data_IF_504641781432
#
_entry.id   IF_504641781432
#
_cell.length_a   1.000
_cell.length_b   1.000
_cell.length_c   1.000
_cell.angle_alpha   90.00
_cell.angle_beta   90.00
_cell.angle_gamma   90.00
#
_symmetry.space_group_name_H-M   'P 1'
#
loop_
_entity.id
_entity.type
_entity.pdbx_description
1 polymer ?
#
# COMPACT_ATOMS: atom_id res chain seq x y z
N UNK A 1 -1.48 -19.19 -3.71
CA UNK A 1 -1.17 -18.13 -3.09
C UNK A 1 0.11 -17.95 -2.23
N UNK A 2 1.10 -17.21 -2.11
CA UNK A 2 2.58 -16.80 -1.15
C UNK A 2 1.82 -15.52 0.06
N UNK A 3 1.90 -15.37 1.12
CA UNK A 3 1.68 -14.77 1.23
C UNK A 3 3.49 -14.15 2.07
N UNK A 4 4.30 -13.31 2.07
CA UNK A 4 5.42 -13.03 2.54
C UNK A 4 5.47 -11.64 3.74
N UNK A 5 6.40 -12.05 4.61
CA UNK A 5 5.98 -10.64 5.36
C UNK A 5 7.86 -10.45 5.73
N UNK A 6 7.78 -8.96 5.28
CA UNK A 6 9.39 -8.74 5.32
C UNK A 6 9.64 -7.69 6.54
N UNK A 7 10.47 -7.44 7.85
CA UNK A 7 10.79 -6.37 8.12
C UNK A 7 12.02 -5.95 8.32
N UNK A 8 12.01 -4.55 8.61
CA UNK A 8 13.43 -3.90 8.81
C UNK A 8 14.26 -4.26 10.15
N UNK A 9 15.36 -4.97 10.34
CA UNK A 9 16.24 -4.76 11.13
C UNK A 9 16.00 -3.82 12.52
N UNK A 10 16.11 -2.36 12.16
CA UNK A 10 15.63 -1.15 12.89
C UNK A 10 14.20 -1.28 13.37
N UNK A 11 14.08 -1.01 14.59
CA UNK A 11 12.86 -0.83 15.10
C UNK A 11 12.15 0.84 14.54
N UNK A 12 10.59 0.58 14.79
CA UNK A 12 10.15 1.81 13.86
C UNK A 12 8.81 2.14 14.75
N UNK A 13 8.92 2.93 14.70
CA UNK A 13 7.31 3.72 15.61
C UNK A 13 6.59 4.75 14.96
N UNK A 14 5.38 4.71 15.05
CA UNK A 14 4.46 5.94 14.65
C UNK A 14 3.34 5.60 15.68
N UNK A 15 2.76 7.12 15.78
CA UNK A 15 1.73 7.13 16.67
C UNK A 15 0.27 6.80 15.51
N UNK A 16 -0.67 5.89 15.78
CA UNK A 16 -1.43 5.71 15.02
C UNK A 16 -2.61 4.82 15.91
N UNK A 17 -4.31 5.13 15.21
CA UNK A 17 -5.29 4.51 15.72
C UNK A 17 -4.98 3.11 15.32
N UNK A 18 -4.63 1.68 15.91
CA UNK A 18 -4.29 0.46 15.91
C UNK A 18 -5.82 0.01 15.13
N UNK A 19 -7.21 0.52 15.60
CA UNK A 19 -7.90 -0.06 14.75
C UNK A 19 -8.24 0.39 13.36
N UNK A 20 -8.30 1.69 12.90
CA UNK A 20 -8.74 2.48 11.77
C UNK A 20 -7.28 1.67 10.85
N UNK A 21 -6.16 1.34 11.52
CA UNK A 21 -4.89 0.94 11.22
C UNK A 21 -5.11 -0.58 10.24
N UNK A 22 -5.79 -1.29 11.25
CA UNK A 22 -6.65 -2.91 10.76
C UNK A 22 -7.07 -2.66 9.43
N UNK A 23 -8.17 -1.79 9.71
CA UNK A 23 -9.29 -1.76 8.71
C UNK A 23 -8.41 -0.74 7.55
N UNK A 24 -7.42 -0.60 6.95
CA UNK A 24 -6.66 0.19 5.90
C UNK A 24 -6.12 -1.31 5.37
N UNK A 25 -5.11 -1.77 6.78
CA UNK A 25 -4.53 -3.01 6.30
C UNK A 25 -5.33 -3.82 5.47
N UNK A 26 -6.55 -4.69 6.39
CA UNK A 26 -7.63 -5.49 5.27
C UNK A 26 -7.91 -4.96 4.41
N UNK A 27 -8.30 -3.61 3.79
CA UNK A 27 -8.86 -3.23 2.88
C UNK A 27 -8.21 -3.55 1.38
N UNK A 28 -6.68 -2.97 1.69
CA UNK A 28 -5.87 -3.08 0.88
C UNK A 28 -5.27 -4.45 0.28
N UNK A 29 -5.01 -5.41 1.55
CA UNK A 29 -4.37 -6.81 1.38
C UNK A 29 -6.05 -7.47 0.64
N UNK A 30 -7.36 -7.16 1.09
CA UNK A 30 -8.33 -7.69 0.48
C UNK A 30 -8.48 -7.37 -1.61
N UNK A 31 -8.00 -6.03 -1.80
CA UNK A 31 -7.66 -5.40 -3.23
C UNK A 31 -6.43 -6.50 -3.88
N UNK A 32 -5.59 -6.37 -3.09
CA UNK A 32 -4.41 -7.06 -3.53
C UNK A 32 -4.46 -8.79 -3.63
N UNK A 33 -5.59 -9.56 -2.86
CA UNK A 33 -5.83 -10.69 -2.97
C UNK A 33 -6.93 -10.99 -4.41
N UNK A 34 -7.72 -9.99 -4.56
CA UNK A 34 -8.17 -10.13 -6.11
C UNK A 34 -8.05 -9.92 -7.15
N UNK A 35 -6.42 -9.07 -7.18
CA UNK A 35 -5.61 -9.12 -8.03
C UNK A 35 -5.07 -9.71 -8.44
N UNK A 36 -4.90 -11.29 -8.03
CA UNK A 36 -4.01 -12.64 -8.26
C UNK A 36 -5.23 -13.00 -8.86
N UNK A 37 -5.16 -13.52 -10.53
CA UNK A 37 -6.18 -14.72 -10.87
C UNK A 37 -5.56 -15.82 -11.16
N UNK A 38 -6.74 -16.31 -9.78
CA UNK A 38 -6.55 -17.95 -9.42
C UNK A 38 -5.36 -18.32 -8.73
N UNK A 39 -5.01 -19.37 -8.49
CA UNK A 39 -4.13 -19.72 -6.79
C UNK A 39 -2.63 -19.35 -7.31
N UNK A 40 -2.56 -18.93 -8.08
CA UNK A 40 -0.70 -18.23 -8.17
C UNK A 40 -0.69 -16.70 -7.87
N UNK A 41 0.33 -16.11 -7.21
CA UNK A 41 0.68 -15.14 -6.93
C UNK A 41 1.34 -14.95 -5.54
N UNK A 42 1.98 -13.82 -5.39
CA UNK A 42 2.46 -13.35 -3.93
C UNK A 42 1.67 -12.28 -3.68
N UNK A 43 1.92 -12.08 -2.64
CA UNK A 43 1.03 -10.84 -1.65
C UNK A 43 2.14 -10.41 -1.00
N UNK A 44 3.14 -9.76 -1.09
CA UNK A 44 4.76 -8.94 -0.07
C UNK A 44 4.31 -8.03 1.17
N UNK A 45 4.24 -8.06 2.39
CA UNK A 45 3.73 -7.13 3.11
C UNK A 45 5.40 -6.88 3.98
N UNK A 46 5.82 -5.22 3.55
CA UNK A 46 6.92 -4.86 4.17
C UNK A 46 6.68 -4.03 5.29
N UNK A 47 7.15 -3.70 6.31
CA UNK A 47 7.32 -2.89 7.84
C UNK A 47 8.80 -2.22 8.11
N UNK A 48 8.78 -1.19 8.10
CA UNK A 48 9.87 -0.99 7.82
C UNK A 48 10.10 0.68 8.54
N UNK A 49 11.92 1.24 8.72
CA UNK A 49 11.71 2.56 8.44
C UNK A 49 12.90 2.98 7.17
N UNK A 50 12.48 3.98 6.20
CA UNK A 50 13.63 4.16 5.44
C UNK A 50 13.33 5.65 4.65
N UNK A 51 14.75 6.57 4.75
CA UNK A 51 14.79 7.83 3.94
C UNK A 51 13.93 8.14 2.55
N UNK A 52 12.67 8.96 2.65
CA UNK A 52 12.26 9.24 1.88
C UNK A 52 12.51 10.51 1.13
N UNK A 53 12.76 11.04 0.37
CA UNK A 53 12.94 12.40 -0.62
C UNK A 53 11.22 12.97 -0.70
N UNK A 54 11.27 14.14 -1.09
CA UNK A 54 9.64 14.70 -1.28
C UNK A 54 9.25 14.28 -2.96
N UNK A 55 10.07 13.87 -3.79
CA UNK A 55 10.29 13.73 -5.22
C UNK A 55 9.32 12.24 -5.23
N UNK A 56 9.91 10.84 -4.12
CA UNK A 56 9.38 9.72 -4.47
C UNK A 56 7.82 9.42 -3.78
N UNK A 57 7.09 10.78 -3.22
CA UNK A 57 5.90 10.88 -2.86
C UNK A 57 4.79 10.75 -4.08
N UNK A 58 3.75 9.86 -4.10
CA UNK A 58 3.12 10.00 -5.46
C UNK A 58 2.76 12.08 -5.56
N UNK A 59 2.25 12.34 -6.62
CA UNK A 59 1.89 14.07 -7.52
C UNK A 59 0.63 14.03 -6.21
N UNK A 60 -0.22 13.29 -5.93
CA UNK A 60 -1.56 13.46 -5.03
C UNK A 60 -0.97 13.91 -3.47
N UNK A 61 0.12 14.16 -2.77
CA UNK A 61 0.96 14.15 -2.01
C UNK A 61 2.07 15.26 -1.73
N UNK A 62 2.12 15.64 -3.30
CA UNK A 62 3.44 16.71 -3.29
C UNK A 62 2.67 18.39 -2.53
N UNK A 63 1.67 18.84 -2.20
CA UNK A 63 1.27 19.56 -2.03
C UNK A 63 0.84 19.51 -0.51
N UNK A 64 1.34 18.05 0.56
CA UNK A 64 1.57 18.12 1.55
C UNK A 64 2.60 18.93 2.30
N UNK A 65 3.11 18.92 3.64
CA UNK A 65 4.05 19.57 4.33
C UNK A 65 5.40 17.91 4.46
N UNK A 66 5.28 17.39 3.88
CA UNK A 66 6.20 16.12 3.53
C UNK A 66 7.93 16.77 3.16
N UNK A 67 8.50 16.00 3.92
CA UNK A 67 10.02 16.59 3.87
C UNK A 67 10.82 15.50 3.36
N UNK A 68 12.51 16.15 3.28
CA UNK A 68 12.92 14.62 2.98
C UNK A 68 13.60 13.96 4.30
N UNK A 69 13.35 12.90 5.07
CA UNK A 69 13.37 12.42 6.15
C UNK A 69 13.52 10.99 5.82
N UNK A 70 13.40 10.61 7.58
CA UNK A 70 12.89 9.16 7.87
C UNK A 70 11.67 8.97 8.19
N UNK A 71 11.07 7.40 7.39
CA UNK A 71 9.81 7.70 7.71
C UNK A 71 9.33 6.20 8.04
N UNK A 72 8.74 6.02 8.74
CA UNK A 72 8.24 4.57 9.23
C UNK A 72 6.90 4.32 7.87
N UNK A 73 7.04 2.81 7.43
CA UNK A 73 6.32 2.37 6.21
C UNK A 73 5.98 1.30 6.67
N UNK A 74 4.97 1.24 5.58
CA UNK A 74 4.03 0.08 5.24
C UNK A 74 3.65 -0.49 4.28
N UNK A 75 4.49 -1.40 3.38
CA UNK A 75 4.23 -1.75 1.89
C UNK A 75 3.54 -3.02 1.87
N UNK A 76 2.13 -2.88 0.77
CA UNK A 76 1.76 -4.20 0.53
C UNK A 76 1.95 -4.07 -1.09
N UNK A 77 2.51 -5.31 -1.42
CA UNK A 77 2.82 -5.06 -2.67
C UNK A 77 2.21 -6.94 -3.76
N UNK A 78 1.44 -6.77 -4.89
CA UNK A 78 1.36 -8.41 -4.96
C UNK A 78 1.88 -8.49 -6.17
N UNK A 79 1.51 -9.58 -6.46
CA UNK A 79 2.23 -9.93 -8.17
C UNK A 79 1.06 -10.61 -8.86
N UNK A 80 -0.43 -9.66 -9.19
CA UNK A 80 -1.46 -9.56 -9.34
C UNK A 80 -1.05 -8.94 -11.12
N UNK A 81 -2.45 -8.95 -11.79
CA UNK A 81 -3.15 -7.71 -12.68
C UNK A 81 -2.53 -6.30 -12.33
N UNK A 82 -2.51 -5.72 -11.87
CA UNK A 82 -2.25 -4.22 -11.81
C UNK A 82 -3.25 -3.46 -11.85
N UNK A 83 -2.74 -2.28 -11.87
CA UNK A 83 -3.83 -1.33 -12.13
C UNK A 83 -4.11 -0.88 -13.82
N UNK A 84 -5.03 -0.27 -14.37
CA UNK A 84 -4.83 -0.08 -15.90
C UNK A 84 -4.43 1.73 -15.58
N UNK A 85 -3.42 2.45 -16.07
CA UNK A 85 -3.53 3.71 -16.54
C UNK A 85 -4.86 4.97 -16.62
N UNK A 86 -5.54 4.17 -16.51
CA UNK A 86 -6.97 5.08 -17.01
C UNK A 86 -8.27 4.85 -15.72
N UNK A 87 -7.39 3.62 -14.78
CA UNK A 87 -8.44 3.20 -13.77
C UNK A 87 -7.22 4.22 -12.38
N UNK A 88 -5.89 3.99 -12.83
CA UNK A 88 -4.77 4.52 -11.76
C UNK A 88 -4.96 5.92 -10.81
N UNK A 89 -5.62 7.14 -11.89
CA UNK A 89 -6.25 8.29 -11.23
C UNK A 89 -7.15 8.04 -10.10
N UNK A 90 -7.98 7.11 -10.51
CA UNK A 90 -9.71 7.24 -9.69
C UNK A 90 -10.09 5.96 -8.48
N UNK A 91 -8.76 5.27 -8.04
CA UNK A 91 -8.15 4.35 -7.43
C UNK A 91 -8.81 4.91 -5.80
N UNK A 92 -8.91 5.81 -5.66
CA UNK A 92 -8.77 6.92 -4.48
C UNK A 92 -10.21 7.56 -4.47
N UNK A 93 -11.19 7.66 -5.86
CA UNK A 93 -12.30 8.08 -6.08
C UNK A 93 -13.47 7.60 -4.82
N UNK A 94 -14.35 8.42 -4.48
CA UNK A 94 -15.52 7.96 -3.84
C UNK A 94 -16.59 6.75 -4.89
N UNK A 95 -16.81 5.55 -4.18
CA UNK A 95 -17.55 4.68 -4.84
C UNK A 95 -16.88 4.07 -6.15
N UNK A 96 -15.49 4.36 -6.15
CA UNK A 96 -15.30 4.14 -7.34
C UNK A 96 -14.74 2.45 -7.52
N UNK A 97 -15.08 1.28 -8.61
CA UNK A 97 -14.83 0.32 -8.42
C UNK A 97 -14.81 -0.62 -10.52
N UNK A 98 -13.88 -1.41 -10.24
CA UNK A 98 -13.54 -2.26 -11.66
C UNK A 98 -14.14 -3.95 -11.48
N UNK A 99 -14.51 -4.00 -9.74
CA UNK A 99 -15.08 -5.19 -9.55
C UNK A 99 -16.62 -5.08 -10.40
N UNK A 100 -16.95 -6.32 -10.90
CA UNK A 100 -18.37 -6.41 -10.99
C UNK A 100 -19.34 -7.11 -9.71
N UNK A 101 -20.80 -5.77 -9.57
CA UNK A 101 -20.68 -6.49 -8.52
C UNK A 101 -22.21 -7.14 -8.91
#
# INVERSE_FOLDING_TARGET
MNLEFKHSVCPFYCRIDRQQLKVVIENIVTNALESLKGDSGTIEITFGSDYFTKDQFPIYFQDTDLKNGMYSFCQIKDSGQGVSAEDLPKVFDPFYTTKFV
#
